data_IF_363816466242
#
_entry.id   IF_363816466242
#
_cell.length_a   1.000
_cell.length_b   1.000
_cell.length_c   1.000
_cell.angle_alpha   90.00
_cell.angle_beta   90.00
_cell.angle_gamma   90.00
#
_symmetry.space_group_name_H-M   'P 1'
#
loop_
_entity.id
_entity.type
_entity.pdbx_description
1 polymer ?
#
# COMPACT_ATOMS: atom_id res chain seq x y z
N UNK A 1 -34.95 -21.57 -7.01
CA UNK A 1 -36.38 -21.24 -6.48
C UNK A 1 -36.71 -22.77 -7.30
N UNK A 2 -37.79 -23.26 -6.52
CA UNK A 2 -38.09 -24.43 -6.54
C UNK A 2 -39.28 -24.49 -8.01
N UNK A 3 -39.75 -25.04 -8.88
CA UNK A 3 -40.31 -25.02 -9.95
C UNK A 3 -42.12 -25.64 -9.48
N UNK A 4 -42.06 -25.49 -8.90
CA UNK A 4 -43.78 -26.11 -8.25
C UNK A 4 -44.73 -25.87 -7.08
N UNK A 5 -44.23 -24.21 -6.91
CA UNK A 5 -45.51 -23.71 -6.10
C UNK A 5 -46.26 -22.90 -7.00
N UNK A 6 -47.76 -23.25 -7.20
CA UNK A 6 -48.40 -22.45 -7.66
C UNK A 6 -48.90 -21.01 -7.12
N UNK A 7 -48.83 -20.09 -8.38
CA UNK A 7 -49.24 -18.78 -8.07
C UNK A 7 -50.03 -18.68 -7.23
N UNK A 8 -50.99 -19.44 -6.50
CA UNK A 8 -51.89 -18.60 -5.39
C UNK A 8 -51.69 -19.93 -4.98
N UNK A 9 -51.17 -19.18 -3.15
CA UNK A 9 -51.75 -20.62 -2.20
C UNK A 9 -52.09 -20.28 -1.00
N UNK A 10 -53.28 -20.84 -0.69
CA UNK A 10 -53.66 -19.85 0.60
C UNK A 10 -52.68 -19.76 2.16
N UNK A 11 -52.02 -20.69 1.94
CA UNK A 11 -50.87 -20.53 3.14
C UNK A 11 -49.73 -19.46 2.91
N UNK A 12 -49.94 -18.71 2.09
CA UNK A 12 -48.96 -17.52 1.34
C UNK A 12 -49.78 -16.17 1.79
N UNK A 13 -51.06 -16.34 2.27
CA UNK A 13 -52.02 -15.26 2.54
C UNK A 13 -51.66 -14.14 3.66
N UNK A 14 -51.15 -14.97 4.88
CA UNK A 14 -50.47 -14.11 5.86
C UNK A 14 -49.08 -13.54 5.15
N UNK A 15 -48.43 -12.59 4.96
CA UNK A 15 -46.93 -12.52 4.95
C UNK A 15 -46.12 -12.95 6.01
N UNK A 16 -45.47 -13.83 5.94
CA UNK A 16 -44.09 -14.21 6.44
C UNK A 16 -43.69 -13.06 7.41
N UNK A 17 -43.56 -12.76 8.93
CA UNK A 17 -43.16 -11.97 9.58
C UNK A 17 -41.27 -12.19 9.17
N UNK A 18 -40.76 -11.18 8.29
CA UNK A 18 -39.51 -10.95 8.10
C UNK A 18 -38.58 -10.39 9.41
N UNK A 19 -38.25 -11.28 9.66
CA UNK A 19 -37.52 -11.64 11.18
C UNK A 19 -35.99 -10.12 10.80
N UNK A 20 -36.42 -8.96 11.16
CA UNK A 20 -35.14 -8.32 10.47
C UNK A 20 -33.70 -9.21 11.59
N UNK A 21 -32.63 -9.28 10.19
CA UNK A 21 -31.68 -9.62 10.91
C UNK A 21 -31.02 -8.46 12.20
N UNK A 22 -30.59 -8.90 13.07
CA UNK A 22 -30.09 -8.73 14.23
C UNK A 22 -28.56 -7.69 13.76
N UNK A 23 -28.75 -6.30 14.13
CA UNK A 23 -27.64 -5.40 14.29
C UNK A 23 -26.38 -6.31 14.39
N UNK A 24 -25.64 -5.51 13.23
CA UNK A 24 -24.20 -6.27 13.73
C UNK A 24 -23.42 -5.38 14.93
N UNK A 25 -22.46 -6.47 15.47
CA UNK A 25 -21.79 -5.93 16.59
C UNK A 25 -20.83 -4.57 16.48
N UNK A 26 -21.09 -3.80 17.52
CA UNK A 26 -20.19 -2.73 17.20
C UNK A 26 -18.82 -2.77 17.14
N UNK A 27 -18.38 -1.64 16.24
CA UNK A 27 -16.65 -2.15 16.11
C UNK A 27 -15.84 -1.74 17.92
N UNK A 28 -15.59 -2.34 17.64
CA UNK A 28 -14.17 -2.69 18.71
C UNK A 28 -12.62 -1.42 18.42
N UNK A 29 -12.44 -1.17 19.07
CA UNK A 29 -10.79 -0.65 18.69
C UNK A 29 -9.97 -1.24 18.95
N UNK A 30 -9.19 -1.53 18.05
CA UNK A 30 -7.77 -3.04 18.12
C UNK A 30 -7.10 -2.65 19.87
N UNK A 31 -7.21 -0.61 19.86
CA UNK A 31 -6.74 -0.70 21.12
C UNK A 31 -7.01 -0.60 22.50
N UNK A 32 -8.62 -1.05 22.57
CA UNK A 32 -9.34 -1.18 23.51
C UNK A 32 -8.34 -1.37 24.84
N UNK A 33 -8.09 -2.64 24.91
CA UNK A 33 -7.05 -3.26 26.04
C UNK A 33 -5.90 -2.35 26.31
N UNK A 34 -5.17 -2.04 25.28
CA UNK A 34 -3.95 -1.08 25.72
C UNK A 34 -4.42 0.13 26.40
N UNK A 35 -5.23 0.83 25.78
CA UNK A 35 -6.06 1.61 26.92
C UNK A 35 -6.58 1.64 27.93
N UNK A 36 -7.00 0.37 28.32
CA UNK A 36 -7.50 0.30 29.70
C UNK A 36 -6.12 -0.28 30.60
N UNK A 37 -5.32 -1.19 30.09
CA UNK A 37 -4.36 -1.15 30.54
C UNK A 37 -3.24 -0.06 31.46
N UNK A 38 -3.00 0.48 30.35
CA UNK A 38 -2.78 2.13 30.48
C UNK A 38 -3.38 3.30 31.83
N UNK A 39 -4.42 3.26 31.84
CA UNK A 39 -4.77 3.72 32.65
C UNK A 39 -5.43 3.37 33.71
N UNK A 40 -4.90 2.02 33.85
CA UNK A 40 -4.97 0.77 35.40
C UNK A 40 -3.65 1.26 35.87
N UNK A 41 -2.53 0.94 35.38
CA UNK A 41 -1.08 1.20 35.97
C UNK A 41 -0.59 2.64 36.88
N UNK A 42 -1.66 3.32 36.24
CA UNK A 42 -1.52 4.86 37.19
C UNK A 42 -1.79 4.70 38.30
N UNK A 43 -3.01 4.15 38.47
CA UNK A 43 -3.88 4.11 39.53
C UNK A 43 -3.51 3.28 40.60
N UNK A 44 -2.89 3.87 41.15
CA UNK A 44 -2.99 2.97 42.42
C UNK A 44 -3.98 3.47 44.11
N UNK A 45 -4.42 1.93 44.31
CA UNK A 45 -5.30 2.18 45.52
C UNK A 45 -4.79 3.38 46.63
N UNK A 46 -5.34 4.21 47.30
CA UNK A 46 -5.04 4.84 48.26
C UNK A 46 -3.92 5.90 48.21
N UNK A 47 -3.66 6.47 46.87
CA UNK A 47 -2.17 6.90 46.47
C UNK A 47 -2.65 8.43 47.32
N UNK A 48 -3.85 8.88 47.51
CA UNK A 48 -3.90 10.49 47.65
C UNK A 48 -4.24 11.11 49.25
N UNK A 49 -4.95 10.21 49.98
CA UNK A 49 -5.20 10.17 51.09
C UNK A 49 -4.77 9.14 52.12
N UNK A 50 -3.97 7.96 51.68
CA UNK A 50 -3.75 6.85 52.43
C UNK A 50 -4.88 5.94 53.16
N UNK A 51 -4.73 4.39 54.05
CA UNK A 51 -5.63 3.89 54.39
C UNK A 51 -6.35 4.77 55.56
N UNK A 52 -7.75 4.50 55.84
CA UNK A 52 -8.86 5.21 56.48
C UNK A 52 -8.13 4.90 57.86
N UNK A 53 -7.98 3.79 58.19
CA UNK A 53 -7.55 2.71 59.71
C UNK A 53 -6.20 2.39 59.14
N UNK A 54 -5.15 2.63 59.37
CA UNK A 54 -3.59 1.92 59.68
C UNK A 54 -3.67 0.48 60.28
N UNK A 55 -3.71 -0.76 59.55
CA UNK A 55 -3.60 -2.16 60.27
C UNK A 55 -2.40 -1.75 60.62
N UNK A 56 -2.24 -2.17 62.37
CA UNK A 56 -0.84 -2.20 62.80
C UNK A 56 -0.83 -3.72 62.56
N UNK A 57 0.55 -4.15 62.17
CA UNK A 57 1.05 -5.57 62.35
C UNK A 57 0.82 -5.93 63.28
N UNK A 58 0.13 -7.40 63.57
CA UNK A 58 0.49 -8.29 64.71
C UNK A 58 2.00 -8.78 64.84
N UNK A 59 2.24 -8.89 65.91
CA UNK A 59 3.69 -9.35 66.39
C UNK A 59 4.18 -10.68 66.19
N UNK A 60 3.11 -11.70 65.47
CA UNK A 60 3.68 -12.34 64.94
C UNK A 60 4.37 -12.28 63.14
N UNK A 61 3.88 -11.79 62.37
CA UNK A 61 4.54 -10.93 61.29
C UNK A 61 5.56 -10.13 60.89
N UNK A 62 6.38 -10.15 62.01
CA UNK A 62 7.63 -9.67 62.38
C UNK A 62 8.56 -9.87 61.19
N UNK A 63 9.36 -8.65 60.46
CA UNK A 63 10.26 -8.84 59.62
C UNK A 63 11.10 -10.03 59.46
N UNK A 64 11.12 -11.13 58.45
CA UNK A 64 11.96 -11.77 58.66
C UNK A 64 13.26 -11.98 57.72
N UNK A 65 14.38 -12.54 58.00
CA UNK A 65 15.93 -12.07 56.59
C UNK A 65 15.56 -12.58 55.58
N UNK A 66 15.77 -11.76 54.41
CA UNK A 66 15.62 -12.09 53.06
C UNK A 66 14.10 -12.08 52.82
N UNK A 67 13.25 -11.53 53.72
CA UNK A 67 11.62 -11.44 53.25
C UNK A 67 11.39 -10.49 52.13
N UNK A 68 12.18 -9.77 51.81
CA UNK A 68 11.73 -8.21 51.32
C UNK A 68 13.00 -8.14 50.08
N UNK A 69 13.61 -9.33 49.88
CA UNK A 69 14.63 -9.45 48.74
C UNK A 69 13.67 -10.10 47.71
N UNK A 70 14.17 -9.24 46.16
CA UNK A 70 13.40 -9.59 45.04
C UNK A 70 13.76 -10.93 44.29
N UNK A 71 13.36 -11.86 44.52
CA UNK A 71 13.69 -13.26 43.63
C UNK A 71 13.51 -12.52 42.40
N UNK A 72 15.28 -13.20 41.62
CA UNK A 72 15.50 -13.10 40.27
C UNK A 72 14.81 -14.60 39.74
N UNK A 73 14.02 -14.18 38.61
CA UNK A 73 13.66 -15.07 37.79
C UNK A 73 14.83 -16.46 37.52
N UNK A 74 14.79 -17.57 37.47
CA UNK A 74 15.56 -18.64 37.05
C UNK A 74 16.22 -17.77 35.10
N UNK A 75 17.14 -18.20 34.80
CA UNK A 75 18.13 -17.68 33.72
C UNK A 75 17.53 -18.77 32.83
N UNK A 76 16.70 -18.14 31.52
CA UNK A 76 16.21 -18.40 30.58
C UNK A 76 16.86 -18.03 29.50
N UNK A 77 17.48 -19.46 29.28
CA UNK A 77 18.27 -19.30 27.30
C UNK A 77 17.29 -18.33 26.76
N UNK A 78 17.65 -17.37 25.62
CA UNK A 78 16.81 -16.53 24.67
C UNK A 78 17.89 -16.63 23.71
N UNK A 79 16.93 -17.24 22.55
CA UNK A 79 18.41 -17.40 21.06
C UNK A 79 17.92 -15.76 20.87
N UNK A 80 19.70 -15.11 21.20
CA UNK A 80 19.15 -13.84 20.83
C UNK A 80 20.26 -13.66 19.40
N UNK A 81 20.81 -14.78 18.82
CA UNK A 81 21.47 -14.47 17.87
C UNK A 81 21.34 -15.54 16.30
N UNK A 82 20.10 -14.95 15.72
CA UNK A 82 19.47 -15.18 14.12
C UNK A 82 21.08 -14.53 13.58
N UNK A 83 21.62 -15.76 12.91
CA UNK A 83 22.99 -15.43 11.89
C UNK A 83 22.18 -14.62 10.87
N UNK A 84 22.73 -13.05 10.68
CA UNK A 84 22.23 -11.96 9.88
C UNK A 84 22.97 -12.26 8.65
N UNK A 85 24.40 -13.15 8.71
CA UNK A 85 25.18 -13.02 7.62
C UNK A 85 25.23 -15.05 7.23
N UNK A 86 25.52 -14.98 5.93
CA UNK A 86 25.86 -16.71 5.55
C UNK A 86 26.70 -17.03 6.31
N UNK A 87 27.19 -18.51 6.50
CA UNK A 87 28.17 -19.30 6.69
C UNK A 87 29.18 -18.87 6.00
N UNK A 88 30.61 -18.84 6.62
CA UNK A 88 31.83 -18.26 5.59
C UNK A 88 31.88 -19.91 4.83
N UNK A 89 32.48 -19.57 3.21
CA UNK A 89 32.90 -21.04 2.37
C UNK A 89 33.67 -21.70 3.11
N UNK A 90 33.46 -23.30 3.09
CA UNK A 90 34.49 -23.88 3.58
C UNK A 90 35.33 -24.17 2.55
N UNK A 91 36.88 -24.07 3.59
CA UNK A 91 38.34 -24.95 3.03
C UNK A 91 37.63 -25.88 1.41
N UNK A 92 37.17 -26.48 1.13
CA UNK A 92 36.42 -27.83 0.22
C UNK A 92 35.89 -27.36 -0.77
N UNK A 93 34.75 -26.06 -0.19
CA UNK A 93 33.79 -25.75 -1.37
C UNK A 93 35.03 -24.72 -2.08
N UNK A 94 35.25 -25.37 -3.51
CA UNK A 94 35.85 -24.64 -4.54
C UNK A 94 34.65 -24.08 -5.44
N UNK A 95 34.72 -22.46 -5.59
CA UNK A 95 33.89 -21.95 -6.56
C UNK A 95 34.19 -22.82 -7.81
N UNK A 96 33.02 -22.90 -8.81
CA UNK A 96 33.24 -23.28 -9.79
C UNK A 96 34.53 -22.97 -10.89
N UNK A 97 35.32 -24.18 -10.71
CA UNK A 97 36.73 -23.29 -11.07
C UNK A 97 36.66 -23.83 -12.45
N UNK A 98 36.93 -23.33 -13.83
CA UNK A 98 37.29 -23.73 -15.10
C UNK A 98 35.93 -23.94 -16.16
N UNK A 99 35.09 -22.09 -15.76
CA UNK A 99 34.37 -22.01 -16.78
C UNK A 99 34.93 -21.68 -18.27
N UNK A 100 35.68 -22.57 -18.86
CA UNK A 100 36.27 -22.37 -20.06
C UNK A 100 35.07 -21.68 -21.20
N UNK A 101 34.92 -20.81 -21.43
CA UNK A 101 33.92 -20.45 -22.39
C UNK A 101 35.08 -20.77 -23.68
N UNK A 102 34.31 -21.13 -24.75
CA UNK A 102 34.63 -21.26 -26.32
C UNK A 102 34.56 -19.85 -26.97
N UNK A 103 34.17 -18.85 -26.26
CA UNK A 103 33.81 -17.38 -26.74
C UNK A 103 35.59 -17.27 -27.13
N UNK A 104 35.48 -16.46 -28.30
CA UNK A 104 36.59 -16.10 -28.95
C UNK A 104 36.55 -14.46 -29.09
N UNK A 105 37.32 -14.33 -27.89
CA UNK A 105 36.98 -12.79 -27.18
C UNK A 105 37.44 -11.76 -28.08
N UNK A 106 38.61 -11.87 -28.83
CA UNK A 106 38.92 -10.94 -29.88
C UNK A 106 37.73 -10.93 -31.18
N UNK A 107 37.24 -11.54 -31.37
CA UNK A 107 36.02 -11.91 -32.61
C UNK A 107 35.10 -10.90 -31.38
N UNK A 108 34.67 -11.36 -30.24
CA UNK A 108 33.19 -10.81 -29.81
C UNK A 108 33.18 -9.25 -29.49
N UNK A 109 34.81 -9.14 -28.75
CA UNK A 109 35.24 -7.81 -28.82
C UNK A 109 35.41 -6.65 -29.57
N UNK A 110 35.79 -7.04 -31.05
CA UNK A 110 35.41 -6.51 -32.20
C UNK A 110 34.14 -6.03 -32.70
N UNK A 111 33.06 -7.19 -32.85
CA UNK A 111 31.73 -7.40 -32.87
C UNK A 111 31.09 -6.09 -32.12
N UNK A 112 31.40 -6.01 -30.52
CA UNK A 112 30.77 -5.47 -29.84
C UNK A 112 31.11 -3.88 -29.78
N UNK A 113 32.85 -3.61 -30.11
CA UNK A 113 33.27 -2.34 -30.67
C UNK A 113 32.59 -2.10 -31.89
N UNK A 114 32.14 -2.84 -32.86
CA UNK A 114 31.57 -2.23 -34.37
C UNK A 114 29.89 -1.91 -34.14
N UNK A 115 29.16 -2.67 -33.43
CA UNK A 115 27.88 -2.41 -32.89
C UNK A 115 27.52 -1.65 -31.77
N UNK A 116 28.49 -1.50 -31.22
CA UNK A 116 28.85 -0.49 -30.29
C UNK A 116 28.16 1.10 -30.10
N UNK A 117 26.75 1.29 -30.47
CA UNK A 117 26.43 2.91 -30.54
C UNK A 117 27.64 3.70 -29.72
N UNK A 118 28.54 4.60 -30.31
CA UNK A 118 28.90 5.95 -29.42
C UNK A 118 27.91 6.66 -28.63
N UNK A 119 28.79 6.47 -27.44
CA UNK A 119 28.06 7.03 -25.86
C UNK A 119 27.43 8.68 -26.22
N UNK A 120 25.86 8.47 -26.74
CA UNK A 120 25.85 9.87 -26.87
C UNK A 120 25.84 10.91 -25.00
N UNK A 121 26.29 11.91 -25.12
CA UNK A 121 26.16 12.61 -24.04
C UNK A 121 25.20 13.30 -23.83
N UNK A 122 24.74 13.06 -22.30
CA UNK A 122 23.12 13.42 -21.76
C UNK A 122 23.59 15.20 -21.94
N UNK A 123 21.96 15.52 -21.93
CA UNK A 123 21.67 16.48 -22.47
C UNK A 123 21.78 17.46 -20.78
N UNK A 124 22.62 18.56 -20.66
CA UNK A 124 23.08 19.05 -19.28
C UNK A 124 22.87 20.45 -19.72
N UNK A 125 22.49 21.17 -18.66
CA UNK A 125 22.08 22.49 -17.90
C UNK A 125 23.12 23.04 -17.28
N UNK A 126 23.54 24.81 -17.59
CA UNK A 126 24.63 25.44 -16.58
C UNK A 126 24.09 26.58 -16.65
N UNK A 127 23.93 26.87 -15.13
CA UNK A 127 23.44 28.32 -14.63
C UNK A 127 24.25 29.15 -15.10
N UNK A 128 25.40 29.35 -14.92
CA UNK A 128 26.42 29.88 -14.73
C UNK A 128 28.07 29.44 -15.62
N UNK A 129 28.93 30.34 -16.44
CA UNK A 129 29.86 30.57 -17.16
C UNK A 129 30.80 29.06 -16.13
N UNK A 130 31.16 29.57 -15.00
CA UNK A 130 31.77 28.45 -14.25
C UNK A 130 30.88 27.50 -13.13
N UNK A 131 29.81 27.23 -13.60
CA UNK A 131 28.71 26.61 -12.37
C UNK A 131 28.45 24.99 -12.47
N UNK A 132 28.20 24.78 -11.44
CA UNK A 132 27.59 23.27 -11.64
C UNK A 132 26.66 22.23 -12.62
N UNK A 133 27.39 21.34 -13.22
CA UNK A 133 26.38 20.67 -14.39
C UNK A 133 24.94 19.96 -14.02
N UNK A 134 23.89 19.95 -14.43
CA UNK A 134 22.76 19.64 -13.71
C UNK A 134 22.16 18.77 -15.22
N UNK A 135 21.69 17.58 -14.94
CA UNK A 135 20.90 16.99 -15.73
C UNK A 135 19.75 17.86 -16.53
N UNK A 136 19.80 18.02 -17.84
CA UNK A 136 18.17 18.28 -18.12
C UNK A 136 16.91 17.93 -18.22
N UNK A 137 17.22 16.75 -18.29
CA UNK A 137 15.64 15.69 -18.14
C UNK A 137 14.95 15.94 -17.17
N UNK A 138 15.53 15.92 -16.05
CA UNK A 138 14.75 16.30 -14.44
C UNK A 138 14.61 17.65 -13.94
N UNK A 139 15.43 18.51 -14.85
CA UNK A 139 14.93 20.42 -14.49
C UNK A 139 14.23 21.04 -14.86
N UNK A 140 13.16 19.81 -15.54
CA UNK A 140 11.58 20.57 -16.11
C UNK A 140 11.69 21.71 -16.80
N UNK A 141 13.09 21.90 -17.73
CA UNK A 141 13.49 23.03 -18.52
C UNK A 141 12.61 22.10 -20.08
N UNK A 142 12.54 20.95 -19.95
CA UNK A 142 12.41 20.30 -21.28
C UNK A 142 10.96 19.95 -21.13
N UNK A 143 10.44 20.44 -22.60
CA UNK A 143 8.50 19.58 -22.23
C UNK A 143 8.87 18.37 -22.47
N UNK A 144 7.95 17.92 -21.76
CA UNK A 144 7.52 16.53 -21.64
C UNK A 144 6.73 16.78 -22.54
N UNK A 145 6.38 15.75 -23.83
CA UNK A 145 5.57 15.80 -24.90
C UNK A 145 4.31 14.63 -23.87
N UNK A 146 3.10 15.37 -23.56
CA UNK A 146 1.83 14.21 -23.59
C UNK A 146 1.60 13.88 -24.67
N UNK A 147 1.17 12.27 -24.74
CA UNK A 147 0.71 11.64 -25.82
C UNK A 147 -0.86 12.03 -26.66
N UNK A 148 -0.65 12.75 -27.01
CA UNK A 148 -2.02 13.34 -27.76
C UNK A 148 -2.71 11.86 -28.87
N UNK A 149 -2.22 11.20 -28.98
CA UNK A 149 -3.05 10.23 -29.66
C UNK A 149 -3.58 9.06 -28.70
N UNK A 150 -2.84 8.81 -27.63
CA UNK A 150 -3.35 8.28 -26.61
C UNK A 150 -4.81 8.59 -26.32
N UNK A 151 -4.81 9.72 -26.07
CA UNK A 151 -6.07 10.38 -25.06
C UNK A 151 -7.25 10.32 -26.61
N UNK A 152 -7.17 10.37 -28.03
CA UNK A 152 -8.00 10.32 -28.72
C UNK A 152 -8.53 9.22 -29.29
N UNK A 153 -7.66 7.81 -28.70
CA UNK A 153 -7.75 6.63 -29.00
C UNK A 153 -9.01 6.07 -27.53
N UNK A 154 -8.83 6.90 -26.14
CA UNK A 154 -9.49 6.01 -24.84
C UNK A 154 -11.36 7.08 -25.35
N UNK A 155 -10.36 8.44 -25.82
CA UNK A 155 -11.86 9.01 -26.08
C UNK A 155 -13.04 8.29 -27.34
N UNK A 156 -12.70 7.77 -28.32
CA UNK A 156 -12.96 6.71 -29.54
C UNK A 156 -13.81 5.34 -28.77
N UNK A 157 -13.21 4.57 -27.71
CA UNK A 157 -13.61 3.73 -27.19
C UNK A 157 -14.34 4.23 -26.35
N UNK A 158 -14.71 4.94 -25.10
CA UNK A 158 -15.71 5.70 -24.48
C UNK A 158 -16.57 5.82 -24.97
N UNK A 159 -16.73 6.30 -26.41
CA UNK A 159 -17.55 7.49 -27.35
C UNK A 159 -18.38 5.83 -28.42
N UNK A 160 -17.57 4.99 -28.10
CA UNK A 160 -18.46 4.00 -29.01
C UNK A 160 -19.28 3.17 -27.67
N UNK A 161 -18.97 2.64 -26.47
CA UNK A 161 -19.65 2.47 -25.86
C UNK A 161 -20.61 3.05 -25.28
N UNK A 162 -20.80 4.46 -25.37
CA UNK A 162 -21.74 5.36 -25.28
C UNK A 162 -22.65 5.26 -26.41
N UNK A 163 -22.27 4.98 -27.19
CA UNK A 163 -23.13 4.44 -28.72
C UNK A 163 -23.52 3.35 -28.55
N UNK A 164 -23.13 2.44 -28.45
CA UNK A 164 -23.84 1.03 -28.03
C UNK A 164 -25.19 0.97 -26.52
N UNK A 165 -25.01 1.79 -26.16
CA UNK A 165 -25.92 1.78 -24.74
C UNK A 165 -27.52 2.17 -25.48
N UNK A 166 -28.12 0.70 -24.94
CA UNK A 166 -29.88 0.97 -25.46
C UNK A 166 -30.72 2.32 -25.16
N UNK A 167 -31.25 2.53 -26.21
CA UNK A 167 -32.12 3.72 -26.22
C UNK A 167 -33.13 4.01 -25.21
N UNK A 168 -33.34 2.70 -24.10
CA UNK A 168 -34.59 2.58 -23.44
C UNK A 168 -33.28 2.73 -21.91
N UNK A 169 -33.48 3.85 -20.75
CA UNK A 169 -32.98 4.16 -19.76
C UNK A 169 -33.61 4.25 -18.64
N UNK A 170 -34.96 3.24 -18.13
CA UNK A 170 -35.70 3.31 -17.70
C UNK A 170 -35.15 2.63 -16.26
N UNK A 171 -33.83 1.93 -16.12
CA UNK A 171 -33.60 1.50 -14.77
C UNK A 171 -32.25 2.35 -14.17
N UNK A 172 -32.28 2.21 -13.21
CA UNK A 172 -31.32 3.40 -12.36
C UNK A 172 -29.96 2.93 -12.88
N UNK A 173 -29.71 1.48 -12.59
CA UNK A 173 -28.16 1.13 -12.92
C UNK A 173 -27.80 1.62 -14.52
N UNK A 174 -29.13 1.67 -14.98
CA UNK A 174 -28.41 2.14 -16.92
C UNK A 174 -28.98 3.44 -16.99
N UNK A 175 -29.15 4.44 -16.21
CA UNK A 175 -29.36 5.94 -16.09
C UNK A 175 -27.38 6.29 -15.61
N UNK A 176 -26.97 5.58 -14.00
CA UNK A 176 -25.70 5.80 -13.77
C UNK A 176 -24.60 5.36 -14.60
N UNK A 177 -25.03 4.13 -15.25
CA UNK A 177 -23.52 3.70 -16.56
C UNK A 177 -23.17 4.86 -17.57
N UNK A 178 -24.60 5.58 -18.22
CA UNK A 178 -24.87 6.63 -19.00
C UNK A 178 -23.96 7.58 -18.13
N UNK A 179 -24.04 8.23 -17.32
CA UNK A 179 -23.62 9.37 -16.54
C UNK A 179 -22.04 9.10 -16.49
N UNK A 180 -22.16 8.21 -15.82
CA UNK A 180 -20.57 8.03 -15.72
C UNK A 180 -19.87 7.78 -17.11
N UNK A 181 -20.35 7.27 -18.48
CA UNK A 181 -19.77 7.13 -19.49
C UNK A 181 -19.99 8.87 -20.57
N UNK A 182 -20.67 9.87 -19.90
CA UNK A 182 -20.74 11.32 -20.14
C UNK A 182 -19.50 12.11 -19.27
N UNK A 183 -19.45 11.08 -18.02
CA UNK A 183 -18.61 12.29 -17.44
C UNK A 183 -17.07 11.70 -17.98
N UNK A 184 -16.75 10.71 -18.01
CA UNK A 184 -15.52 10.37 -18.43
C UNK A 184 -15.30 11.14 -20.06
N UNK A 185 -16.53 10.71 -20.83
CA UNK A 185 -16.15 11.47 -22.23
C UNK A 185 -15.99 12.88 -21.73
N UNK A 186 -16.19 13.53 -20.86
CA UNK A 186 -16.01 15.15 -20.70
C UNK A 186 -14.55 15.31 -19.97
N UNK A 187 -14.09 14.52 -19.54
CA UNK A 187 -13.24 14.60 -18.59
C UNK A 187 -11.78 14.85 -20.05
N UNK A 188 -12.00 13.47 -20.57
CA UNK A 188 -11.13 13.53 -22.29
C UNK A 188 -11.52 14.32 -22.96
N UNK A 189 -12.02 15.04 -23.15
CA UNK A 189 -12.36 15.97 -24.42
C UNK A 189 -11.93 17.16 -23.33
N UNK A 190 -12.13 17.85 -22.37
CA UNK A 190 -11.13 18.82 -21.28
C UNK A 190 -9.68 18.58 -21.58
N UNK A 191 -9.17 17.52 -20.73
CA UNK A 191 -7.86 17.24 -21.26
C UNK A 191 -7.04 17.27 -22.84
N UNK A 192 -7.73 16.80 -23.84
CA UNK A 192 -7.84 17.15 -24.74
C UNK A 192 -7.35 18.32 -25.27
N UNK A 193 -8.33 19.49 -25.03
CA UNK A 193 -8.80 20.36 -25.45
C UNK A 193 -7.61 21.36 -24.07
N UNK A 194 -7.27 21.03 -23.43
CA UNK A 194 -5.96 21.48 -22.51
C UNK A 194 -4.41 21.36 -23.46
N UNK A 195 -4.48 19.78 -23.69
CA UNK A 195 -3.10 19.64 -24.27
C UNK A 195 -3.19 20.04 -25.76
N UNK A 196 -4.60 20.36 -26.52
CA UNK A 196 -4.81 21.25 -27.86
C UNK A 196 -4.40 22.74 -27.79
N UNK A 197 -4.33 23.30 -26.82
CA UNK A 197 -4.54 24.80 -26.18
C UNK A 197 -2.89 25.12 -25.95
N UNK A 198 -2.41 24.23 -25.51
CA UNK A 198 -0.95 24.34 -24.75
C UNK A 198 -0.41 23.43 -25.51
N UNK A 199 1.32 23.88 -26.47
CA UNK A 199 1.62 22.88 -27.65
C UNK A 199 2.92 22.39 -26.00
N UNK A 200 3.33 23.08 -25.40
CA UNK A 200 4.49 22.94 -24.53
C UNK A 200 3.86 22.95 -22.94
N UNK A 201 3.54 21.59 -22.39
CA UNK A 201 3.53 21.39 -21.11
C UNK A 201 4.64 21.00 -20.14
N UNK A 202 4.73 22.01 -18.98
CA UNK A 202 6.14 21.02 -18.06
C UNK A 202 5.15 20.83 -17.13
N UNK A 203 5.89 19.82 -16.91
CA UNK A 203 5.61 18.69 -15.92
C UNK A 203 6.49 18.99 -14.77
N UNK A 204 6.36 19.29 -13.42
CA UNK A 204 7.49 19.52 -12.35
C UNK A 204 7.42 18.07 -11.26
N UNK A 205 8.28 17.10 -11.54
CA UNK A 205 8.86 16.05 -10.84
C UNK A 205 8.90 16.46 -9.72
N UNK A 206 7.72 15.87 -8.07
CA UNK A 206 7.88 15.86 -6.77
C UNK A 206 8.52 15.13 -6.10
#
# INVERSE_FOLDING_TARGET
MDPTCPPECIYNLIPSDLKEPPHPPRYISIFKATVKDDMQKTKTAMKTMGPAKVEVPSPKDFLKKHSKEKTLPPIKKFDRNVPKKPAVPLRTDHPVMGIQSEKNFINTNAADVIMGVAKKPKPIYVDKRTGDKHDLEPSGLVPKYINKKGLKKNWEEVHKEFQSLSVFIDSIPKKIRKQRLEEEMKQLEHYIGVIEKHKIIYIANK
#
